data_IF_349004566124
#
_entry.id   IF_349004566124
#
_cell.length_a   1.000
_cell.length_b   1.000
_cell.length_c   1.000
_cell.angle_alpha   90.00
_cell.angle_beta   90.00
_cell.angle_gamma   90.00
#
_symmetry.space_group_name_H-M   'P 1'
#
loop_
_entity.id
_entity.type
_entity.pdbx_description
1 polymer ?
#
# COMPACT_ATOMS: atom_id res chain seq x y z
N UNK A 1 -6.43 9.02 9.96
CA UNK A 1 -7.42 10.06 10.61
C UNK A 1 -8.16 10.98 10.19
N UNK A 2 -7.49 11.66 9.05
CA UNK A 2 -7.91 12.86 8.05
C UNK A 2 -9.00 11.84 7.32
N UNK A 3 -8.83 10.92 6.49
CA UNK A 3 -9.33 10.15 5.18
C UNK A 3 -10.67 9.31 5.75
N UNK A 4 -11.04 9.08 7.37
CA UNK A 4 -11.66 8.67 7.96
C UNK A 4 -12.81 9.66 8.06
N UNK A 5 -12.64 10.85 8.82
CA UNK A 5 -13.31 11.80 9.11
C UNK A 5 -13.88 12.72 7.68
N UNK A 6 -13.53 12.44 6.60
CA UNK A 6 -14.22 12.94 5.20
C UNK A 6 -15.40 12.16 4.91
N UNK A 7 -14.41 10.87 5.04
CA UNK A 7 -15.73 9.17 4.72
C UNK A 7 -16.83 9.70 5.44
N UNK A 8 -17.29 9.86 6.57
CA UNK A 8 -18.06 10.07 7.61
C UNK A 8 -18.89 11.33 7.24
N UNK A 9 -18.37 12.82 7.02
CA UNK A 9 -18.56 13.55 6.13
C UNK A 9 -19.85 13.58 4.88
N UNK A 10 -18.95 13.05 4.16
CA UNK A 10 -19.52 12.82 3.09
C UNK A 10 -20.74 11.74 2.84
N UNK A 11 -21.04 10.61 3.83
CA UNK A 11 -21.65 9.62 3.65
C UNK A 11 -21.71 8.74 3.32
N UNK A 12 -22.14 7.04 3.50
CA UNK A 12 -21.78 5.67 3.36
C UNK A 12 -22.15 5.69 1.88
N UNK A 13 -22.72 6.29 0.91
CA UNK A 13 -23.45 6.42 -0.31
C UNK A 13 -22.15 6.40 -1.20
N UNK A 14 -21.34 7.32 -0.96
CA UNK A 14 -19.52 7.65 -1.16
C UNK A 14 -18.73 6.06 -1.39
N UNK A 15 -19.32 4.96 -0.91
CA UNK A 15 -18.49 3.69 -0.90
C UNK A 15 -18.90 3.29 -2.20
N UNK A 16 -20.14 2.95 -2.56
CA UNK A 16 -19.85 2.88 -4.13
C UNK A 16 -19.46 3.21 -5.13
N UNK A 17 -19.15 4.44 -5.03
CA UNK A 17 -18.05 5.60 -5.64
C UNK A 17 -16.93 4.17 -6.16
N UNK A 18 -16.57 3.87 -6.88
CA UNK A 18 -15.51 3.05 -7.78
C UNK A 18 -14.18 3.80 -7.25
N UNK A 19 -13.82 4.72 -7.60
CA UNK A 19 -12.49 5.70 -7.00
C UNK A 19 -12.57 5.70 -5.81
N UNK A 20 -13.65 5.94 -5.01
CA UNK A 20 -13.21 5.69 -3.29
C UNK A 20 -12.67 4.51 -3.13
N UNK A 21 -12.91 3.13 -3.45
CA UNK A 21 -12.54 2.29 -3.15
C UNK A 21 -11.17 1.49 -3.51
N UNK A 22 -11.10 2.03 -5.00
CA UNK A 22 -9.88 2.15 -5.93
C UNK A 22 -8.63 3.14 -4.75
N UNK A 23 -9.33 4.27 -4.17
CA UNK A 23 -8.31 4.78 -3.30
C UNK A 23 -7.98 4.12 -2.28
N UNK A 24 -8.77 4.05 -1.62
CA UNK A 24 -9.11 2.90 -0.18
C UNK A 24 -7.66 1.88 -0.55
N UNK A 25 -8.28 0.84 -1.44
CA UNK A 25 -6.87 -0.07 -1.84
C UNK A 25 -5.46 0.42 -1.77
N UNK A 26 -5.53 1.18 -2.84
CA UNK A 26 -4.04 1.92 -2.82
C UNK A 26 -3.58 2.47 -1.64
N UNK A 27 -4.47 3.16 -0.65
CA UNK A 27 -3.24 3.37 0.48
C UNK A 27 -3.38 2.73 1.82
N UNK A 28 -4.30 1.18 1.61
CA UNK A 28 -4.27 0.53 2.78
C UNK A 28 -3.22 -0.45 2.20
N UNK A 29 -2.81 -0.56 0.53
CA UNK A 29 -1.83 -1.69 0.21
C UNK A 29 -0.50 -0.59 0.21
N UNK A 30 -0.44 0.34 0.35
CA UNK A 30 0.69 1.25 1.06
C UNK A 30 1.21 1.08 2.53
N UNK A 31 0.35 1.49 2.87
CA UNK A 31 0.19 1.04 4.63
C UNK A 31 0.97 -0.18 4.60
N UNK A 32 0.61 -1.49 4.55
CA UNK A 32 1.03 -3.11 4.63
C UNK A 32 2.27 -2.61 4.70
N UNK A 33 2.72 -2.48 3.48
CA UNK A 33 4.04 -2.15 2.83
C UNK A 33 5.01 -1.13 4.05
N UNK A 34 4.60 -0.54 4.25
CA UNK A 34 5.61 0.52 4.95
C UNK A 34 5.90 -0.57 6.54
N UNK A 35 4.46 -0.85 7.43
CA UNK A 35 4.41 -1.68 8.51
C UNK A 35 5.48 -2.86 8.20
N UNK A 36 5.64 -3.13 7.25
CA UNK A 36 6.25 -4.68 6.35
C UNK A 36 7.75 -4.42 6.61
N UNK A 37 8.02 -3.04 6.44
CA UNK A 37 9.27 -2.40 5.76
C UNK A 37 9.81 -1.96 7.54
N UNK A 38 8.65 -1.57 8.32
CA UNK A 38 9.50 -1.25 9.82
C UNK A 38 9.57 -2.47 10.74
N UNK A 39 8.46 -3.41 10.20
CA UNK A 39 9.28 -5.19 10.73
C UNK A 39 10.67 -4.86 10.48
N UNK A 40 10.96 -5.43 9.33
CA UNK A 40 12.35 -5.31 8.79
C UNK A 40 13.31 -4.66 9.31
N UNK A 41 13.15 -3.78 8.91
CA UNK A 41 13.76 -2.58 9.82
C UNK A 41 14.49 -3.26 11.47
N UNK A 42 13.23 -3.22 12.26
CA UNK A 42 13.65 -3.87 13.44
C UNK A 42 14.01 -5.33 14.21
N UNK A 43 13.47 -6.04 13.05
CA UNK A 43 14.65 -7.51 12.66
C UNK A 43 16.12 -7.05 12.55
N UNK A 44 16.56 -6.16 11.50
CA UNK A 44 17.72 -5.56 11.35
C UNK A 44 18.10 -5.28 12.26
N UNK A 45 17.84 -4.64 13.04
CA UNK A 45 18.08 -3.27 14.05
C UNK A 45 18.58 -4.35 15.16
N UNK A 46 17.93 -5.85 15.46
CA UNK A 46 17.72 -6.45 16.63
C UNK A 46 19.03 -7.70 16.68
N UNK A 47 19.77 -7.70 15.20
CA UNK A 47 20.82 -8.33 14.37
C UNK A 47 19.99 -9.88 14.23
N UNK A 48 18.62 -10.26 14.71
CA UNK A 48 17.91 -11.31 14.28
C UNK A 48 17.19 -11.62 13.15
N UNK A 49 17.70 -11.14 11.95
CA UNK A 49 17.60 -11.19 10.89
C UNK A 49 17.87 -12.06 9.64
N UNK A 50 16.96 -13.33 10.03
CA UNK A 50 16.22 -14.53 9.75
C UNK A 50 16.09 -14.62 8.05
N UNK A 51 16.14 -13.40 7.55
CA UNK A 51 15.75 -12.74 6.34
C UNK A 51 17.27 -12.87 4.96
N UNK A 52 17.41 -13.71 4.07
CA UNK A 52 18.22 -14.07 2.98
C UNK A 52 18.84 -12.97 2.36
N UNK A 53 20.13 -11.94 2.51
CA UNK A 53 19.79 -10.62 0.77
C UNK A 53 19.05 -10.72 0.11
N UNK A 54 18.93 -11.81 -0.65
CA UNK A 54 17.91 -11.99 -1.97
C UNK A 54 16.62 -11.03 -1.59
N UNK A 55 15.72 -11.82 -0.31
CA UNK A 55 14.55 -11.34 0.34
C UNK A 55 14.59 -9.52 0.36
N UNK A 56 15.65 -9.01 0.63
CA UNK A 56 15.79 -7.82 0.95
C UNK A 56 15.92 -7.32 -0.13
N UNK A 57 16.21 -7.69 -1.28
CA UNK A 57 16.15 -7.13 -2.88
C UNK A 57 14.96 -7.26 -3.43
N UNK A 58 14.05 -8.32 -3.28
CA UNK A 58 13.07 -8.87 -3.81
C UNK A 58 11.78 -7.28 -2.85
N UNK A 59 11.81 -7.34 -1.74
CA UNK A 59 11.20 -5.76 -0.74
C UNK A 59 11.17 -5.00 -1.44
N UNK A 60 12.51 -4.15 -1.68
CA UNK A 60 12.83 -3.31 -2.09
C UNK A 60 12.12 -3.13 -3.77
N UNK A 61 12.07 -4.12 -4.79
CA UNK A 61 11.20 -4.20 -5.88
C UNK A 61 9.74 -4.35 -5.66
N UNK A 62 9.25 -4.09 -4.79
CA UNK A 62 7.88 -3.99 -4.03
C UNK A 62 7.53 -2.78 -4.42
N UNK A 63 7.66 -1.93 -4.25
CA UNK A 63 7.64 -0.22 -4.97
C UNK A 63 7.71 0.00 -6.10
N UNK A 64 8.07 -0.59 -6.93
CA UNK A 64 8.68 -0.67 -8.59
C UNK A 64 6.99 -1.54 -9.01
N UNK A 65 6.91 -2.74 -8.92
CA UNK A 65 6.00 -3.70 -8.71
C UNK A 65 4.60 -2.78 -8.40
N UNK A 66 4.62 -2.24 -7.43
CA UNK A 66 2.92 -1.50 -7.10
C UNK A 66 3.29 -0.25 -8.23
N UNK A 67 4.29 0.70 -8.18
CA UNK A 67 4.26 1.45 -9.40
C UNK A 67 3.33 0.85 -10.96
N UNK A 68 4.26 -0.58 -11.01
CA UNK A 68 3.43 -1.17 -12.34
C UNK A 68 2.61 -1.21 -12.26
N UNK A 69 1.53 -1.96 -11.18
CA UNK A 69 0.23 -2.11 -10.62
C UNK A 69 -0.33 -0.76 -11.31
N UNK A 70 0.08 0.37 -10.68
CA UNK A 70 -0.61 1.45 -10.42
C UNK A 70 -0.51 2.05 -12.00
N UNK A 71 0.26 1.84 -12.40
CA UNK A 71 0.16 2.82 -14.50
C UNK A 71 -0.66 1.52 -14.91
N UNK A 72 -0.53 0.31 -14.47
CA UNK A 72 -1.63 -0.21 -15.14
C UNK A 72 -3.11 0.02 -15.12
N UNK A 73 -3.31 0.34 -13.95
CA UNK A 73 -5.07 0.83 -13.09
C UNK A 73 -5.12 1.57 -13.97
N UNK A 74 -4.72 2.88 -14.16
CA UNK A 74 -4.49 4.16 -14.83
C UNK A 74 -4.93 4.28 -15.75
N UNK A 75 -3.65 3.21 -16.63
CA UNK A 75 -3.74 3.78 -18.08
C UNK A 75 -4.94 2.84 -18.72
N UNK A 76 -5.08 1.43 -18.12
CA UNK A 76 -6.27 0.66 -18.71
C UNK A 76 -7.61 1.22 -17.84
N UNK A 77 -7.78 2.01 -17.37
CA UNK A 77 -8.67 3.06 -17.05
C UNK A 77 -10.08 2.01 -17.62
N UNK A 78 -11.09 1.50 -16.57
CA UNK A 78 -12.35 1.82 -17.08
C UNK A 78 -12.79 2.63 -17.04
N UNK A 79 -13.39 3.26 -17.75
CA UNK A 79 -13.86 4.67 -18.33
C UNK A 79 -15.58 4.61 -17.37
#
# INVERSE_FOLDING_TARGET
>A
IFGLLLLHSIGLESLKAFWLIAKLILVTSLTLYHLFLFVCLKKFNENKNQYSSKFFRFINEAPTILLIAIIFIVVFKPI
#
